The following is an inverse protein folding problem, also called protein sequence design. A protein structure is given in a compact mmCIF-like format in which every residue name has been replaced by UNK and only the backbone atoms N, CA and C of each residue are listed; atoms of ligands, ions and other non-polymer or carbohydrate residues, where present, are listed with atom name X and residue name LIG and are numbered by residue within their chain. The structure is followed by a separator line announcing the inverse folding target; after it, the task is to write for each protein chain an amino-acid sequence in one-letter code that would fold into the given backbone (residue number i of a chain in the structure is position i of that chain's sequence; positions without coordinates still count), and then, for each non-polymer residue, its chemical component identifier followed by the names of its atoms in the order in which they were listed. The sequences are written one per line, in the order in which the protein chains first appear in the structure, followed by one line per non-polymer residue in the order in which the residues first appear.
data_IF_806377262794
#
_entry.id   IF_806377262794
#
_cell.length_a   1.000
_cell.length_b   1.000
_cell.length_c   1.000
_cell.angle_alpha   90.00
_cell.angle_beta   90.00
_cell.angle_gamma   90.00
#
_symmetry.space_group_name_H-M   'P 1'
#
loop_
_entity.id
_entity.type
_entity.pdbx_description
1 polymer ?
#
# COMPACT_ATOMS: atom_id res chain seq x y z
N UNK A 1 0.52 9.47 -34.75
CA UNK A 1 0.25 9.31 -33.63
C UNK A 1 1.43 8.74 -32.64
N UNK A 2 1.77 8.90 -31.50
CA UNK A 2 2.55 8.66 -30.63
C UNK A 2 2.36 7.60 -29.85
N UNK A 3 2.56 6.33 -29.36
CA UNK A 3 2.59 5.56 -28.49
C UNK A 3 2.25 5.84 -27.49
N UNK A 4 3.60 6.39 -27.33
CA UNK A 4 3.62 7.07 -25.45
C UNK A 4 2.56 7.82 -25.09
N UNK A 5 1.84 9.19 -25.89
CA UNK A 5 1.04 9.65 -25.69
C UNK A 5 -0.47 9.08 -25.52
N UNK A 6 -0.70 7.85 -26.45
CA UNK A 6 -1.53 6.90 -26.16
C UNK A 6 -1.89 5.99 -24.91
N UNK A 7 -0.33 5.55 -24.66
CA UNK A 7 -0.22 4.91 -23.21
C UNK A 7 -0.44 5.80 -22.21
N UNK A 8 -0.20 7.23 -21.65
CA UNK A 8 -0.98 7.87 -21.02
C UNK A 8 -1.80 8.08 -21.06
N UNK A 9 -2.64 8.35 -21.99
CA UNK A 9 -4.03 7.94 -22.43
C UNK A 9 -4.94 6.88 -21.62
N UNK A 10 -4.34 5.60 -21.84
CA UNK A 10 -5.00 4.55 -21.25
C UNK A 10 -4.38 4.38 -19.80
N UNK A 11 -3.79 4.98 -19.27
CA UNK A 11 -2.96 4.72 -17.54
C UNK A 11 -3.89 6.33 -17.22
N UNK A 12 -4.84 7.28 -17.68
CA UNK A 12 -5.56 8.52 -17.61
C UNK A 12 -7.12 7.71 -17.20
N UNK A 13 -7.30 6.59 -18.56
CA UNK A 13 -8.39 5.63 -17.44
C UNK A 13 -8.34 5.01 -16.72
N UNK A 14 -7.07 4.75 -15.93
CA UNK A 14 -7.46 3.74 -15.13
C UNK A 14 -7.85 3.96 -13.97
N UNK A 15 -8.74 3.59 -12.96
CA UNK A 15 -9.05 3.78 -11.49
C UNK A 15 -7.42 3.17 -10.54
N UNK A 16 -6.63 3.74 -10.21
CA UNK A 16 -5.44 3.48 -9.21
C UNK A 16 -5.95 4.25 -8.17
N UNK A 17 -6.00 3.49 -7.17
CA UNK A 17 -6.39 3.47 -5.79
C UNK A 17 -5.36 3.37 -4.94
N UNK A 18 -4.77 4.53 -3.92
CA UNK A 18 -4.09 4.16 -2.51
C UNK A 18 -4.57 3.13 -2.01
N UNK A 19 -3.63 2.04 -0.98
CA UNK A 19 -3.18 0.83 -0.89
C UNK A 19 -5.10 1.06 0.29
N UNK A 20 -5.50 0.51 0.12
CA UNK A 20 -6.64 -0.84 1.14
C UNK A 20 -5.94 -0.88 2.34
N UNK A 21 -5.50 0.00 3.35
CA UNK A 21 -5.16 -0.32 4.31
C UNK A 21 -5.76 -1.23 5.84
N UNK A 22 -5.07 -2.42 5.29
CA UNK A 22 -5.33 -3.35 6.81
C UNK A 22 -3.92 -3.16 7.47
N UNK A 23 -4.09 -2.94 8.63
CA UNK A 23 -3.39 -2.86 10.40
C UNK A 23 -3.87 -3.37 11.74
N UNK A 24 -2.75 -3.89 12.40
CA UNK A 24 -3.40 -3.98 13.64
C UNK A 24 -2.24 -3.02 14.83
N UNK A 25 -3.14 -2.10 15.12
CA UNK A 25 -4.73 -2.67 15.99
C UNK A 25 -5.17 -1.92 14.54
N UNK A 26 -6.58 -1.96 14.25
CA UNK A 26 -7.60 -1.25 13.18
C UNK A 26 -7.51 0.00 13.76
N UNK A 27 -7.62 1.03 12.77
CA UNK A 27 -8.27 2.24 13.12
C UNK A 27 -9.31 2.08 14.11
N UNK A 28 -9.23 2.81 15.48
CA UNK A 28 -9.89 3.16 16.42
C UNK A 28 -10.02 2.16 17.32
N UNK A 29 -9.27 1.18 17.32
CA UNK A 29 -8.28 0.08 18.86
C UNK A 29 -7.65 0.80 19.01
N UNK A 30 -6.67 -0.21 20.22
CA UNK A 30 -5.78 0.21 20.83
C UNK A 30 -5.01 -1.17 20.56
N UNK A 31 -3.46 -0.81 20.31
CA UNK A 31 -2.41 -1.54 20.00
C UNK A 31 -1.51 -1.39 21.48
N UNK A 32 -0.67 -2.09 21.57
CA UNK A 32 0.56 -2.43 22.42
C UNK A 32 1.90 -2.03 22.21
N UNK A 33 2.90 -1.33 23.05
CA UNK A 33 4.02 -1.41 22.82
C UNK A 33 4.60 -2.59 23.10
N UNK A 34 5.29 -2.94 21.57
CA UNK A 34 6.21 -4.16 21.96
C UNK A 34 5.36 -5.28 21.15
N UNK A 35 4.16 -5.31 20.72
CA UNK A 35 3.33 -6.13 19.92
C UNK A 35 3.13 -6.04 18.10
N UNK A 36 3.30 -6.96 17.77
CA UNK A 36 3.57 -7.11 16.37
C UNK A 36 2.18 -6.20 15.71
N UNK A 37 2.70 -5.50 14.80
CA UNK A 37 1.50 -4.82 13.84
C UNK A 37 2.11 -4.89 12.60
N UNK A 38 0.93 -5.89 12.10
CA UNK A 38 0.47 -6.65 10.93
C UNK A 38 0.10 -5.29 9.89
N UNK A 39 0.74 -5.55 8.59
CA UNK A 39 0.43 -4.67 7.09
C UNK A 39 0.04 -5.10 6.00
N UNK A 40 -1.21 -4.72 5.85
CA UNK A 40 -1.58 -5.48 4.52
C UNK A 40 -2.33 -4.47 3.52
N UNK A 41 -2.30 -4.75 2.73
CA UNK A 41 -3.72 -4.25 1.24
C UNK A 41 -4.62 -5.19 0.93
N UNK A 42 -5.81 -4.89 0.65
CA UNK A 42 -6.96 -5.79 -0.04
C UNK A 42 -5.98 -6.23 -1.46
N UNK A 43 -6.38 -7.36 -2.19
CA UNK A 43 -6.17 -7.27 -3.85
C UNK A 43 -7.05 -7.07 -4.50
N UNK A 44 -7.09 -5.77 -4.79
CA UNK A 44 -8.20 -5.26 -5.83
C UNK A 44 -7.52 -5.15 -7.22
N UNK A 45 -8.19 -4.97 -8.50
CA UNK A 45 -7.36 -4.35 -9.44
C UNK A 45 -7.05 -2.71 -9.23
N UNK A 46 -8.25 -2.38 -8.55
CA UNK A 46 -7.89 -1.12 -8.43
C UNK A 46 -6.94 -0.70 -7.06
N UNK A 47 -6.82 -1.41 -6.11
CA UNK A 47 -5.89 -0.93 -4.75
C UNK A 47 -4.26 -1.69 -5.06
N UNK A 48 -4.34 -3.24 -6.12
CA UNK A 48 -2.69 -3.97 -6.04
C UNK A 48 -2.98 -4.53 -7.66
N UNK A 49 -3.56 -4.35 -8.27
CA UNK A 49 -3.60 -4.99 -9.76
C UNK A 49 -3.38 -6.53 -9.83
N UNK A 50 -3.51 -6.68 -11.18
CA UNK A 50 -3.60 -6.17 -12.60
C UNK A 50 -4.42 -4.97 -12.77
N UNK A 51 -4.56 -4.16 -13.47
CA UNK A 51 -5.83 -3.17 -14.06
C UNK A 51 -5.31 -3.03 -15.32
N UNK A 52 -5.88 -3.69 -16.09
CA UNK A 52 -6.13 -2.89 -17.65
C UNK A 52 -6.54 -1.99 -18.35
N UNK A 53 -5.82 -1.13 -19.40
CA UNK A 53 -6.97 -0.28 -20.02
C UNK A 53 -6.15 -0.09 -21.27
N UNK A 54 -6.82 0.59 -22.39
CA UNK A 54 -6.32 0.88 -23.71
C UNK A 54 -6.74 2.19 -24.22
N UNK A 55 -5.89 2.69 -25.41
CA UNK A 55 -6.10 4.00 -25.94
C UNK A 55 -6.01 3.59 -27.38
N UNK A 56 -6.87 4.27 -28.43
CA UNK A 56 -6.46 4.24 -29.95
C UNK A 56 -6.55 5.11 -30.19
N UNK A 57 -5.56 5.59 -31.81
CA UNK A 57 -5.77 6.87 -32.52
C UNK A 57 -5.03 6.22 -33.43
N UNK A 58 -5.39 6.58 -34.72
CA UNK A 58 -5.12 6.69 -35.71
C UNK A 58 -4.25 4.66 -36.45
N UNK A 59 -5.75 4.09 -36.35
CA UNK A 59 -5.22 2.59 -36.19
C UNK A 59 -4.27 2.00 -35.07
N UNK A 60 -3.54 2.57 -34.46
CA UNK A 60 -2.62 2.65 -33.36
C UNK A 60 -3.44 2.12 -32.29
N UNK A 61 -3.47 1.09 -31.44
CA UNK A 61 -4.06 0.60 -30.01
C UNK A 61 -2.95 0.51 -29.51
N UNK A 62 -3.02 0.97 -28.20
CA UNK A 62 -1.70 0.71 -26.88
C UNK A 62 -2.92 0.16 -25.35
N UNK A 63 -2.06 -0.97 -25.69
CA UNK A 63 -2.57 -1.62 -24.22
C UNK A 63 -1.72 -1.56 -22.87
N UNK A 64 -2.38 -1.04 -22.01
CA UNK A 64 -1.30 -0.69 -20.69
C UNK A 64 -1.76 -1.83 -19.56
N UNK A 65 -0.87 -2.51 -18.70
CA UNK A 65 -1.21 -2.98 -17.30
C UNK A 65 -0.70 -2.76 -16.36
N UNK A 66 -0.97 -2.18 -15.29
CA UNK A 66 -1.34 -1.58 -13.96
C UNK A 66 -0.66 -2.82 -13.29
N UNK A 67 0.49 -3.20 -12.02
CA UNK A 67 0.47 -3.37 -10.99
C UNK A 67 1.32 -2.77 -9.71
N UNK A 68 0.79 -3.11 -8.56
CA UNK A 68 2.15 -2.68 -7.67
C UNK A 68 2.81 -3.22 -7.55
N UNK A 69 3.86 -2.66 -7.63
CA UNK A 69 5.43 -3.25 -7.35
C UNK A 69 6.10 -3.46 -5.88
N UNK A 70 5.97 -1.96 -5.00
CA UNK A 70 5.66 -2.27 -3.66
C UNK A 70 5.12 -1.47 -3.02
N UNK A 71 4.60 -0.96 -1.71
CA UNK A 71 4.55 -0.60 -0.91
C UNK A 71 5.39 -0.01 0.22
N UNK A 72 5.38 1.28 0.69
CA UNK A 72 6.31 1.89 1.84
C UNK A 72 4.93 2.85 2.51
N UNK A 73 5.51 1.73 3.78
CA UNK A 73 4.72 2.47 5.34
C UNK A 73 5.30 2.97 6.00
N UNK A 74 4.99 5.02 6.31
CA UNK A 74 5.54 5.45 6.91
C UNK A 74 4.73 4.89 8.20
N UNK A 75 5.36 5.22 9.53
CA UNK A 75 4.97 4.57 10.69
C UNK A 75 4.51 5.44 11.87
N UNK A 76 4.49 6.72 11.62
CA UNK A 76 4.57 7.75 12.35
C UNK A 76 5.04 7.91 13.17
N UNK A 77 6.18 6.84 13.85
CA UNK A 77 7.04 7.21 14.32
C UNK A 77 8.16 7.29 14.26
N UNK A 78 8.77 7.85 13.03
CA UNK A 78 9.59 8.13 11.98
C UNK A 78 10.85 6.68 11.43
N UNK A 79 9.83 5.84 11.86
CA UNK A 79 10.45 4.70 11.05
C UNK A 79 9.67 4.56 9.80
N UNK A 80 10.12 3.67 8.91
CA UNK A 80 9.61 3.37 7.33
C UNK A 80 10.07 1.65 7.01
N UNK A 81 8.67 0.64 6.66
CA UNK A 81 8.45 -0.45 6.19
C UNK A 81 8.27 -0.49 5.21
N UNK A 82 8.90 -1.03 4.10
CA UNK A 82 8.93 -1.65 2.66
C UNK A 82 8.49 -2.88 2.55
N UNK A 83 7.56 -3.17 1.86
CA UNK A 83 6.80 -4.22 1.22
C UNK A 83 6.46 -4.63 0.05
N UNK A 84 7.15 -5.62 -0.33
CA UNK A 84 7.50 -6.00 -1.65
C UNK A 84 5.70 -7.11 -2.00
N UNK A 85 5.17 -7.48 -1.01
CA UNK A 85 4.21 -8.42 -1.37
C UNK A 85 2.78 -7.34 -0.54
N UNK A 86 1.46 -8.39 -1.00
CA UNK A 86 0.57 -7.29 -0.44
C UNK A 86 0.29 -7.58 1.23
N UNK A 87 1.30 -8.03 1.56
CA UNK A 87 1.29 -8.10 3.40
C UNK A 87 0.35 -9.27 3.40
N UNK A 88 0.16 -10.44 4.93
CA UNK A 88 -0.53 -11.00 5.41
C UNK A 88 -1.33 -10.50 6.26
N UNK A 89 -2.72 -10.45 6.13
CA UNK A 89 -3.91 -10.32 7.07
C UNK A 89 -3.56 -10.81 8.32
N UNK A 90 -3.60 -10.49 9.77
CA UNK A 90 -3.64 -10.72 10.63
C UNK A 90 -4.71 -11.72 11.18
N UNK A 91 -4.78 -12.89 11.56
CA UNK A 91 -5.81 -13.91 12.25
C UNK A 91 -5.62 -14.05 13.74
N UNK A 92 -6.33 -14.23 14.91
CA UNK A 92 -6.12 -14.14 16.51
C UNK A 92 -5.08 -15.15 16.70
N UNK A 93 -5.58 -16.27 15.92
CA UNK A 93 -4.75 -17.25 16.19
C UNK A 93 -3.45 -17.01 16.17
N UNK A 94 -2.85 -16.05 15.20
CA UNK A 94 -1.16 -15.57 15.54
C UNK A 94 -0.80 -15.32 16.84
N UNK A 95 -1.60 -14.14 17.12
CA UNK A 95 -1.12 -14.23 18.66
C UNK A 95 -0.41 -13.03 18.58
N UNK A 96 0.89 -13.19 19.15
CA UNK A 96 2.46 -12.62 19.46
C UNK A 96 3.04 -12.49 17.76
N UNK A 97 3.32 -13.36 17.55
CA UNK A 97 3.75 -13.74 16.44
C UNK A 97 4.08 -12.39 14.87
N UNK A 98 5.59 -12.41 15.00
CA UNK A 98 5.42 -11.10 13.88
C UNK A 98 4.88 -11.62 12.56
N UNK A 99 4.04 -10.56 11.65
CA UNK A 99 4.14 -11.07 10.62
C UNK A 99 5.12 -11.48 9.64
N UNK A 100 4.64 -12.34 8.71
CA UNK A 100 5.57 -13.27 8.45
C UNK A 100 6.53 -12.81 6.82
N UNK A 101 5.47 -11.44 6.09
CA UNK A 101 5.92 -10.38 5.22
C UNK A 101 6.01 -9.34 5.26
N UNK A 102 5.05 -8.36 6.16
CA UNK A 102 5.04 -7.03 5.77
C UNK A 102 4.18 -6.46 7.30
N UNK A 103 5.11 -6.14 8.56
CA UNK A 103 4.68 -5.51 9.61
C UNK A 103 5.67 -4.64 10.52
N UNK A 104 5.45 -4.37 11.95
CA UNK A 104 6.30 -3.60 12.54
C UNK A 104 6.30 -3.43 13.73
N UNK A 105 7.36 -2.80 14.76
CA UNK A 105 6.24 -2.96 16.18
C UNK A 105 7.22 -1.22 16.86
N UNK A 106 5.97 -0.68 17.54
CA UNK A 106 6.31 0.16 17.73
C UNK A 106 7.04 0.24 19.35
N UNK A 107 7.82 1.01 19.70
CA UNK A 107 8.89 0.96 20.88
C UNK A 107 8.49 1.83 21.78
N UNK A 108 7.85 2.64 21.71
CA UNK A 108 7.02 3.95 22.85
C UNK A 108 5.07 3.88 22.68
N UNK A 109 4.23 4.39 23.56
CA UNK A 109 3.19 4.32 23.22
C UNK A 109 3.03 5.72 22.25
N UNK A 110 2.07 6.14 22.02
CA UNK A 110 1.27 7.14 20.94
C UNK A 110 1.23 8.21 21.75
N UNK A 111 0.87 8.13 23.07
CA UNK A 111 0.85 9.43 23.77
C UNK A 111 2.35 9.83 24.35
N UNK A 112 3.73 9.71 23.88
CA UNK A 112 4.74 10.00 23.87
C UNK A 112 5.11 10.88 22.85
N UNK A 113 3.92 11.13 22.06
CA UNK A 113 4.36 11.74 20.90
C UNK A 113 2.73 12.85 20.56
N UNK A 114 2.17 13.11 19.62
CA UNK A 114 1.32 13.58 19.39
C UNK A 114 0.06 12.99 19.53
N UNK A 115 -0.36 11.66 20.32
CA UNK A 115 -1.16 10.95 20.54
C UNK A 115 -2.32 9.89 20.15
N UNK A 116 -1.46 9.99 18.87
CA UNK A 116 -1.76 8.74 17.74
C UNK A 116 -0.35 8.68 16.81
N UNK A 117 0.00 7.25 16.35
CA UNK A 117 0.35 7.41 15.12
C UNK A 117 -0.21 7.77 13.99
N UNK A 118 -0.08 8.47 12.66
CA UNK A 118 -0.18 8.59 11.64
C UNK A 118 0.62 8.09 10.47
N UNK A 119 -0.14 6.91 9.97
CA UNK A 119 0.55 5.46 9.37
C UNK A 119 -0.32 6.35 7.75
N UNK A 120 0.88 6.32 7.17
CA UNK A 120 0.76 6.85 5.15
C UNK A 120 1.11 5.52 4.68
N UNK A 121 0.65 4.65 3.75
CA UNK A 121 1.03 3.76 3.05
C UNK A 121 0.93 4.83 1.44
N UNK A 122 1.92 4.18 0.95
CA UNK A 122 2.41 4.77 -0.19
C UNK A 122 2.38 3.48 -1.78
N UNK A 123 1.91 3.17 -2.55
CA UNK A 123 2.22 2.44 -3.18
C UNK A 123 2.54 2.65 -4.49
N UNK A 124 3.35 2.08 -5.26
CA UNK A 124 3.94 2.08 -6.32
C UNK A 124 3.74 1.49 -7.59
N UNK A 125 3.20 2.01 -8.39
CA UNK A 125 2.80 0.96 -9.85
C UNK A 125 3.64 0.99 -10.57
N UNK A 126 3.69 -0.36 -11.43
CA UNK A 126 4.44 -0.55 -12.49
C UNK A 126 3.42 -0.47 -13.77
N UNK A 127 3.62 0.47 -14.66
CA UNK A 127 2.34 0.18 -15.66
C UNK A 127 3.20 -0.40 -16.88
N UNK A 128 2.92 -1.97 -17.45
CA UNK A 128 3.67 -1.61 -18.62
C UNK A 128 2.69 -1.91 -20.07
N UNK A 129 3.31 -1.08 -20.85
CA UNK A 129 2.45 -0.97 -21.61
C UNK A 129 2.93 -1.19 -23.34
N UNK A 130 2.32 -1.80 -24.18
CA UNK A 130 2.02 -2.09 -25.27
C UNK A 130 1.53 -1.66 -26.55
N UNK A 131 2.11 -1.24 -27.92
CA UNK A 131 1.27 -0.57 -29.03
C UNK A 131 1.15 -2.45 -30.10
N UNK A 132 0.38 -2.09 -30.91
CA UNK A 132 0.06 -2.72 -32.09
C UNK A 132 1.23 -2.84 -33.57
N UNK A 133 1.39 -1.45 -33.29
CA UNK A 133 2.78 -1.07 -33.83
C UNK A 133 4.71 -2.27 -33.43
N UNK A 134 3.93 -2.84 -32.39
CA UNK A 134 5.24 -3.74 -31.79
C UNK A 134 6.34 -2.33 -30.64
N UNK A 135 5.62 -1.24 -30.31
CA UNK A 135 6.41 -0.77 -29.78
C UNK A 135 6.05 -0.58 -28.27
N UNK A 136 6.46 -0.31 -27.00
CA UNK A 136 6.21 -0.53 -25.68
C UNK A 136 7.45 0.17 -24.92
N UNK A 137 6.81 0.22 -23.34
CA UNK A 137 7.45 0.89 -22.73
C UNK A 137 6.74 0.77 -21.04
N UNK A 138 7.60 1.46 -20.19
CA UNK A 138 6.91 1.59 -18.71
C UNK A 138 6.57 2.50 -18.82
N UNK A 139 5.74 3.09 -17.24
CA UNK A 139 5.24 4.09 -16.93
C UNK A 139 5.36 3.97 -15.40
N UNK A 140 5.25 4.39 -14.53
CA UNK A 140 5.48 4.55 -13.01
C UNK A 140 4.29 5.78 -12.02
N UNK A 141 3.67 5.27 -11.34
CA UNK A 141 2.42 6.16 -10.89
C UNK A 141 2.95 5.86 -9.29
N UNK A 142 2.33 6.98 -8.39
CA UNK A 142 2.37 6.58 -7.11
C UNK A 142 0.76 6.67 -6.51
N UNK A 143 0.49 5.95 -5.57
CA UNK A 143 -0.92 6.43 -4.64
C UNK A 143 -0.67 6.25 -3.05
N UNK A 144 -1.69 6.79 -2.34
CA UNK A 144 -1.64 7.32 -0.96
C UNK A 144 -2.78 6.77 -0.34
N UNK A 145 -2.45 6.04 0.67
CA UNK A 145 -3.81 6.25 1.54
C UNK A 145 -2.91 6.40 3.10
N UNK A 146 -4.14 7.06 4.19
CA UNK A 146 -3.86 6.95 5.60
C UNK A 146 -4.78 6.59 6.99
N UNK A 147 -4.34 6.36 7.63
CA UNK A 147 -4.50 5.88 8.76
C UNK A 147 -4.32 5.97 10.32
N UNK A 148 -4.94 6.15 11.16
CA UNK A 148 -4.55 6.82 12.27
C UNK A 148 -4.71 5.44 13.70
N UNK A 149 -3.53 5.33 14.21
CA UNK A 149 -4.13 4.26 15.36
C UNK A 149 -3.33 4.88 16.86
N UNK A 150 -3.82 3.85 17.54
CA UNK A 150 -3.06 4.51 19.10
C UNK A 150 -2.30 2.85 19.83
N UNK A 151 -1.39 3.13 20.16
CA UNK A 151 -0.39 2.48 20.47
C UNK A 151 -0.35 2.89 22.03
N UNK A 152 -0.99 2.07 23.42
CA UNK A 152 -0.71 2.16 24.47
C UNK A 152 0.28 1.01 25.59
N UNK A 153 0.95 1.24 26.57
CA UNK A 153 1.79 0.75 27.23
C UNK A 153 0.82 -0.13 28.30
N UNK A 154 1.31 -1.27 28.28
CA UNK A 154 0.53 -1.94 29.57
C UNK A 154 1.16 -1.89 31.18
N UNK A 155 0.05 -0.97 31.54
CA UNK A 155 0.37 -0.40 32.79
C UNK A 155 0.10 -1.41 33.49
N UNK A 156 1.10 -1.94 34.42
CA UNK A 156 0.84 -3.03 35.87
C UNK A 156 0.43 -2.13 36.76
N UNK A 157 -0.72 -2.54 37.36
CA UNK A 157 -1.52 -2.14 38.05
C UNK A 157 -0.85 -3.13 39.18
N UNK A 158 0.00 -2.15 40.00
CA UNK A 158 0.74 -2.61 41.67
C UNK A 158 -0.59 -3.34 42.67
N UNK A 159 -0.62 -4.27 42.67
CA UNK A 159 -1.70 -5.19 43.65
C UNK A 159 -0.14 -5.34 45.14
#
# INVERSE_FOLDING_TARGET
MDPAVLARQAVDQMVLRGPEIGITPKPGGMGLVGMPVYLWTERGPETYGPNVASASAGGITVTATAKVARIVWQMGDGKTVTCTTPGTPYKPSYGTKSSPDCGHRYAKPSTAGAGKYHVVATSTWTIAWQATTGQSGQLTETRQSAVDIRVGELQAVGS
#
